data_IF_780997938964
#
_entry.id   IF_780997938964
#
_cell.length_a   1.000
_cell.length_b   1.000
_cell.length_c   1.000
_cell.angle_alpha   90.00
_cell.angle_beta   90.00
_cell.angle_gamma   90.00
#
_symmetry.space_group_name_H-M   'P 1'
#
loop_
_entity.id
_entity.type
_entity.pdbx_description
1 polymer ?
#
# COMPACT_ATOMS: atom_id res chain seq x y z
N UNK A 1 22.53 -40.05 15.52
CA UNK A 1 21.23 -39.26 14.67
C UNK A 1 21.42 -37.85 13.78
N UNK A 2 21.33 -37.51 12.96
CA UNK A 2 22.42 -36.43 11.96
C UNK A 2 20.82 -35.68 12.36
N UNK A 3 21.37 -34.47 12.57
CA UNK A 3 20.66 -33.16 12.54
C UNK A 3 21.15 -32.85 11.13
N UNK A 4 19.72 -33.31 9.90
CA UNK A 4 19.83 -32.21 8.87
C UNK A 4 19.65 -30.97 8.79
N UNK A 5 20.83 -30.34 8.95
CA UNK A 5 20.69 -28.39 8.56
C UNK A 5 20.22 -28.93 7.14
N UNK A 6 19.27 -28.66 6.64
CA UNK A 6 18.85 -28.08 5.62
C UNK A 6 19.46 -26.81 4.82
N UNK A 7 20.67 -27.28 4.12
CA UNK A 7 21.52 -25.98 3.22
C UNK A 7 21.02 -25.39 1.95
N UNK A 8 20.18 -24.75 1.99
CA UNK A 8 19.54 -24.02 0.82
C UNK A 8 20.18 -23.10 0.34
N UNK A 9 21.29 -23.06 -0.42
CA UNK A 9 21.80 -22.36 -1.92
C UNK A 9 20.70 -21.31 -1.75
N UNK A 10 20.51 -19.80 -0.77
CA UNK A 10 20.00 -18.81 -1.49
C UNK A 10 20.65 -17.94 -1.62
N UNK A 11 21.11 -17.13 -3.09
CA UNK A 11 21.70 -16.02 -3.00
C UNK A 11 20.43 -14.85 -2.76
N UNK A 12 20.96 -14.02 -1.90
CA UNK A 12 20.40 -13.27 -0.93
C UNK A 12 20.27 -11.73 -2.34
N UNK A 13 19.55 -11.02 -1.91
CA UNK A 13 19.78 -9.38 -1.97
C UNK A 13 20.05 -8.77 -1.56
N UNK A 14 21.27 -8.12 -1.16
CA UNK A 14 21.73 -6.79 -0.46
C UNK A 14 21.34 -5.84 -0.14
N UNK A 15 20.18 -5.60 1.28
CA UNK A 15 19.69 -4.91 1.91
C UNK A 15 20.53 -4.10 2.86
N UNK A 16 19.88 -3.02 2.42
CA UNK A 16 20.08 -2.00 4.16
C UNK A 16 19.13 -1.83 4.82
N UNK A 17 19.75 -2.09 6.26
CA UNK A 17 18.24 -2.13 7.65
C UNK A 17 18.21 -0.83 7.93
N UNK A 18 17.00 -0.78 8.58
CA UNK A 18 17.01 0.35 9.48
C UNK A 18 17.40 -0.37 11.27
N UNK A 19 17.61 1.63 11.87
CA UNK A 19 18.20 1.29 13.39
C UNK A 19 16.91 2.57 13.57
N UNK A 20 16.31 2.48 15.13
CA UNK A 20 15.79 3.42 15.09
C UNK A 20 15.72 3.27 16.88
N UNK A 21 16.29 4.76 17.28
CA UNK A 21 16.61 4.35 18.52
C UNK A 21 15.86 6.20 19.47
N UNK A 22 14.98 5.86 20.54
CA UNK A 22 14.68 7.24 21.33
C UNK A 22 15.20 7.65 21.31
N UNK A 23 15.21 9.05 21.43
CA UNK A 23 16.74 9.86 22.18
C UNK A 23 16.16 10.60 23.27
N UNK A 24 14.49 10.96 22.62
CA UNK A 24 13.63 11.52 24.22
C UNK A 24 12.77 10.88 24.38
N UNK A 25 11.82 11.18 25.88
CA UNK A 25 10.59 10.53 26.18
C UNK A 25 10.81 9.42 27.37
N UNK A 26 9.11 9.26 27.69
CA UNK A 26 9.70 7.99 28.43
C UNK A 26 10.32 6.71 28.42
N UNK A 27 10.64 6.69 26.84
CA UNK A 27 10.98 5.21 26.98
C UNK A 27 12.52 5.83 26.10
N UNK A 28 13.43 6.77 26.84
CA UNK A 28 14.63 8.00 26.41
C UNK A 28 15.88 6.39 26.48
N UNK A 29 16.58 5.99 25.47
CA UNK A 29 17.59 4.85 25.38
C UNK A 29 17.41 3.53 24.80
N UNK A 30 15.99 3.49 24.59
CA UNK A 30 15.11 2.09 23.71
C UNK A 30 15.58 2.13 21.88
N UNK A 31 16.42 1.34 22.17
CA UNK A 31 16.92 1.06 20.55
C UNK A 31 16.81 -0.23 19.57
N UNK A 32 16.04 0.00 18.48
CA UNK A 32 16.11 -1.05 17.76
C UNK A 32 17.02 -1.19 16.51
N UNK A 33 17.98 -2.46 16.06
CA UNK A 33 18.15 -2.45 14.55
C UNK A 33 17.29 -3.40 14.29
N UNK A 34 16.73 -3.35 13.04
CA UNK A 34 15.68 -4.36 12.27
C UNK A 34 16.77 -5.32 11.28
N UNK A 35 16.02 -6.32 11.26
CA UNK A 35 16.44 -7.47 10.30
C UNK A 35 15.95 -7.41 9.04
N UNK A 36 15.07 -6.37 8.57
CA UNK A 36 14.09 -6.08 7.66
C UNK A 36 14.69 -4.53 7.26
N UNK A 37 13.46 -3.75 6.10
CA UNK A 37 13.94 -2.82 5.64
C UNK A 37 12.90 -1.84 5.96
N UNK A 38 12.07 -2.69 7.27
CA UNK A 38 10.47 -1.70 7.78
C UNK A 38 10.83 -1.98 9.55
N UNK A 39 10.66 -1.01 10.22
CA UNK A 39 10.33 -0.59 11.39
C UNK A 39 9.02 0.06 12.10
N UNK A 40 8.56 -1.06 12.44
CA UNK A 40 6.80 -0.61 12.97
C UNK A 40 7.00 0.32 14.46
N UNK A 41 5.94 1.41 14.51
CA UNK A 41 6.54 1.99 15.97
C UNK A 41 4.83 2.61 16.35
N UNK A 42 4.62 2.17 17.68
CA UNK A 42 3.72 2.24 18.26
C UNK A 42 3.61 2.05 19.93
N UNK A 43 2.14 2.06 20.50
CA UNK A 43 2.13 1.44 21.86
C UNK A 43 1.28 -0.12 21.74
N UNK A 44 1.20 -0.49 20.79
CA UNK A 44 0.90 -1.93 20.49
C UNK A 44 1.09 -2.85 20.17
N UNK A 45 1.29 -4.12 21.14
CA UNK A 45 2.28 -5.22 21.28
C UNK A 45 2.50 -5.54 19.99
N UNK A 46 2.01 -5.65 18.70
CA UNK A 46 2.27 -5.85 17.18
C UNK A 46 3.55 -4.84 16.68
N UNK A 47 4.29 -3.81 17.30
CA UNK A 47 5.01 -3.21 16.60
C UNK A 47 6.56 -4.04 16.98
N UNK A 48 6.97 -3.54 16.31
CA UNK A 48 8.55 -3.35 16.35
C UNK A 48 9.16 -3.14 17.46
N UNK A 49 9.25 -1.77 17.45
CA UNK A 49 9.45 -0.93 18.67
C UNK A 49 8.26 -0.34 19.38
N UNK A 50 7.83 -1.01 20.15
CA UNK A 50 7.01 -0.34 21.33
C UNK A 50 7.04 0.33 22.76
N UNK A 51 6.61 1.02 22.08
CA UNK A 51 6.37 2.31 23.21
C UNK A 51 5.48 2.31 24.54
N UNK A 52 6.10 2.68 25.65
CA UNK A 52 5.11 3.11 27.02
C UNK A 52 4.23 4.45 26.63
N UNK A 53 4.58 5.34 25.80
CA UNK A 53 4.19 6.75 26.20
C UNK A 53 2.78 6.59 25.14
N UNK A 54 1.87 6.95 26.69
CA UNK A 54 0.81 6.90 26.29
C UNK A 54 0.05 8.52 25.43
N UNK A 55 0.32 8.93 24.77
CA UNK A 55 0.46 10.01 23.68
C UNK A 55 0.56 9.29 22.48
N UNK A 56 1.54 8.39 22.10
CA UNK A 56 1.68 7.63 21.35
C UNK A 56 0.62 6.43 20.57
N UNK A 57 -0.31 6.95 19.47
CA UNK A 57 -1.40 5.62 18.90
C UNK A 57 -0.94 4.35 19.12
N UNK A 58 -1.51 3.59 19.11
CA UNK A 58 -1.51 2.07 18.79
C UNK A 58 -0.19 1.64 17.70
N UNK A 59 -0.77 2.14 16.56
CA UNK A 59 0.13 1.88 15.83
C UNK A 59 0.05 3.48 14.90
N UNK A 60 1.64 3.83 15.19
CA UNK A 60 1.85 5.10 15.17
C UNK A 60 2.33 5.63 13.84
N UNK A 61 3.89 5.00 13.40
CA UNK A 61 4.18 5.56 12.50
C UNK A 61 4.67 4.02 11.67
N UNK A 62 5.47 3.84 10.35
CA UNK A 62 6.33 2.73 10.18
C UNK A 62 7.23 3.58 9.44
N UNK A 63 8.67 2.89 9.50
CA UNK A 63 10.03 3.84 8.73
C UNK A 63 10.39 2.16 7.76
N UNK A 64 10.21 2.62 6.55
CA UNK A 64 10.82 1.77 5.54
C UNK A 64 11.83 2.59 4.48
N UNK A 65 12.81 1.52 4.15
CA UNK A 65 14.16 1.73 4.08
C UNK A 65 13.66 2.29 2.42
N UNK A 66 14.24 3.10 1.50
CA UNK A 66 13.78 3.54 0.37
C UNK A 66 15.14 3.77 -0.17
N UNK A 67 16.26 3.46 -0.76
CA UNK A 67 17.54 3.65 -1.35
C UNK A 67 17.88 4.48 -0.40
N UNK A 68 18.55 5.25 -0.50
CA UNK A 68 19.54 6.27 0.58
C UNK A 68 18.62 7.09 1.43
N UNK A 69 17.14 7.12 1.62
CA UNK A 69 16.07 8.15 2.59
C UNK A 69 15.35 6.60 3.65
N UNK A 70 14.81 7.15 4.40
CA UNK A 70 13.77 6.80 5.09
C UNK A 70 12.34 6.99 4.49
N UNK A 71 11.31 6.34 4.23
CA UNK A 71 9.83 6.73 4.22
C UNK A 71 9.10 6.63 5.62
N UNK A 72 8.78 7.58 5.89
CA UNK A 72 8.14 7.61 7.24
C UNK A 72 6.60 7.62 6.99
N UNK A 73 5.89 6.76 7.12
CA UNK A 73 4.63 6.41 7.14
C UNK A 73 3.53 6.87 8.35
N UNK A 74 2.67 7.88 8.83
CA UNK A 74 2.18 7.98 9.77
C UNK A 74 0.90 7.20 9.33
N UNK A 75 0.31 6.16 10.25
CA UNK A 75 -1.08 5.80 10.32
C UNK A 75 -2.26 6.11 11.14
N UNK A 76 -2.82 7.58 10.91
CA UNK A 76 -3.52 8.46 11.38
C UNK A 76 -3.31 8.68 12.72
N UNK A 77 -2.54 9.09 13.23
CA UNK A 77 -1.96 9.38 14.87
C UNK A 77 -2.79 10.13 15.01
N UNK A 78 -3.04 10.19 16.41
CA UNK A 78 -4.08 11.24 16.91
C UNK A 78 -3.14 12.19 16.97
N UNK A 79 -1.44 12.29 17.39
CA UNK A 79 -1.28 13.48 17.96
C UNK A 79 -0.55 13.83 16.59
N UNK A 80 -0.16 12.77 15.35
CA UNK A 80 0.66 13.27 14.42
C UNK A 80 2.53 12.73 14.35
N UNK A 81 2.97 12.47 13.48
CA UNK A 81 4.32 12.52 12.87
C UNK A 81 5.21 13.69 13.02
N UNK A 82 5.80 14.31 13.59
CA UNK A 82 6.20 15.74 13.67
C UNK A 82 7.94 15.77 13.11
N UNK A 83 7.97 16.85 11.72
CA UNK A 83 10.01 16.55 11.38
C UNK A 83 9.93 17.94 11.82
N UNK A 84 11.13 18.46 12.62
CA UNK A 84 11.02 19.94 12.92
C UNK A 84 10.00 20.76 12.97
N UNK A 85 9.00 20.32 13.79
CA UNK A 85 7.48 20.90 13.71
C UNK A 85 6.83 20.69 12.54
N UNK A 86 6.88 20.21 11.59
CA UNK A 86 6.02 20.16 10.66
C UNK A 86 5.36 18.30 10.64
N UNK A 87 3.93 18.64 10.59
CA UNK A 87 3.57 17.34 10.71
C UNK A 87 3.44 16.90 9.44
N UNK A 88 3.41 15.26 9.56
CA UNK A 88 4.03 14.66 8.27
C UNK A 88 3.03 13.26 8.13
N UNK A 89 2.32 12.81 6.90
CA UNK A 89 1.77 11.84 6.88
C UNK A 89 2.66 10.89 6.15
N UNK A 90 3.36 11.09 5.06
CA UNK A 90 4.20 10.28 4.44
C UNK A 90 5.16 11.37 3.62
N UNK A 91 6.75 10.85 4.49
CA UNK A 91 7.72 12.07 3.99
C UNK A 91 8.60 10.92 3.50
N UNK A 92 9.57 11.05 2.74
CA UNK A 92 10.82 10.79 2.57
C UNK A 92 12.11 11.44 3.12
N UNK A 93 12.57 11.05 4.53
CA UNK A 93 13.37 12.01 5.39
C UNK A 93 14.61 10.93 5.24
N UNK A 94 16.31 11.84 5.05
CA UNK A 94 17.62 11.23 5.24
C UNK A 94 17.77 10.56 6.46
N UNK A 95 18.56 9.60 6.73
CA UNK A 95 19.33 9.11 7.69
C UNK A 95 19.26 10.65 8.85
N UNK A 96 19.28 10.07 10.39
CA UNK A 96 19.30 10.88 11.25
C UNK A 96 18.26 11.72 11.58
N UNK A 97 17.12 12.02 11.12
CA UNK A 97 16.10 12.48 11.31
C UNK A 97 15.62 12.35 12.60
N UNK A 98 15.15 13.10 13.11
CA UNK A 98 14.64 13.08 14.71
C UNK A 98 13.00 13.51 14.35
N UNK A 99 12.21 12.48 14.97
CA UNK A 99 10.93 12.29 14.53
C UNK A 99 10.43 12.19 16.12
N UNK A 100 9.28 13.57 16.02
CA UNK A 100 8.59 13.45 17.16
C UNK A 100 7.02 13.01 17.01
N UNK A 101 6.76 11.74 17.98
CA UNK A 101 5.51 10.94 18.45
C UNK A 101 4.93 11.73 19.43
N UNK A 102 3.98 12.10 19.58
CA UNK A 102 3.21 12.42 20.99
C UNK A 102 4.73 13.69 21.91
N UNK A 103 4.97 12.87 22.90
CA UNK A 103 6.16 12.99 24.20
C UNK A 103 7.56 11.96 23.79
N UNK A 104 6.71 11.73 22.79
CA UNK A 104 8.56 10.62 22.15
C UNK A 104 9.16 11.49 20.86
N UNK A 105 10.45 11.29 21.18
CA UNK A 105 12.08 12.05 19.80
C UNK A 105 12.23 10.22 19.55
N UNK A 106 12.15 10.21 18.11
CA UNK A 106 12.79 8.82 17.65
C UNK A 106 13.70 9.21 16.51
N UNK A 107 14.72 8.96 16.73
CA UNK A 107 15.62 9.43 15.90
C UNK A 107 15.93 7.90 15.03
N UNK A 108 15.99 7.99 13.51
CA UNK A 108 15.96 7.30 12.70
C UNK A 108 17.79 7.34 12.38
N UNK A 109 17.95 5.85 12.33
CA UNK A 109 19.60 5.42 11.39
C UNK A 109 19.66 4.56 10.50
N UNK A 110 20.75 4.26 9.80
CA UNK A 110 21.01 3.67 8.66
C UNK A 110 21.56 2.11 10.11
N UNK A 111 20.68 1.21 9.65
CA UNK A 111 20.97 -0.16 9.95
C UNK A 111 22.48 -0.88 9.19
N UNK A 112 22.21 -2.32 9.74
CA UNK A 112 23.82 -2.84 8.78
C UNK A 112 23.09 -3.72 7.42
N UNK A 113 24.18 -3.61 6.45
CA UNK A 113 23.64 -4.35 5.41
C UNK A 113 23.47 -6.01 5.85
N UNK A 114 22.53 -6.58 5.29
CA UNK A 114 22.12 -8.02 5.03
C UNK A 114 21.81 -8.33 4.04
N UNK A 115 21.86 -9.38 3.73
CA UNK A 115 21.70 -10.16 2.61
C UNK A 115 19.72 -10.67 2.56
N UNK A 116 18.53 -10.30 2.20
CA UNK A 116 17.17 -10.99 2.03
C UNK A 116 16.93 -11.71 0.72
N UNK A 117 16.44 -13.11 1.38
CA UNK A 117 16.18 -14.18 0.40
C UNK A 117 15.13 -13.42 -0.79
N UNK A 118 15.05 -13.90 -2.10
CA UNK A 118 14.91 -13.77 -3.10
C UNK A 118 14.10 -15.19 -4.18
N UNK A 119 13.01 -14.86 -4.65
CA UNK A 119 12.73 -15.89 -5.31
C UNK A 119 13.73 -15.64 -6.99
N UNK A 120 14.22 -16.48 -7.36
CA UNK A 120 15.07 -17.05 -8.98
C UNK A 120 14.68 -16.51 -9.66
N UNK A 121 13.43 -17.34 -9.92
CA UNK A 121 12.36 -16.93 -11.26
C UNK A 121 11.73 -15.65 -10.77
N UNK A 122 11.81 -15.21 -12.23
CA UNK A 122 10.46 -14.45 -13.00
C UNK A 122 9.46 -14.70 -12.55
N UNK A 123 8.88 -15.93 -12.30
CA UNK A 123 7.66 -15.90 -12.18
C UNK A 123 7.60 -17.18 -11.15
N UNK A 124 6.15 -17.50 -10.15
CA UNK A 124 5.62 -17.76 -9.19
C UNK A 124 4.58 -17.95 -9.72
N UNK A 125 3.30 -19.18 -9.75
CA UNK A 125 2.35 -19.45 -9.82
C UNK A 125 1.84 -18.22 -10.25
N UNK A 126 1.47 -17.77 -11.34
CA UNK A 126 0.99 -17.03 -12.34
C UNK A 126 1.30 -15.27 -11.89
N UNK A 127 2.05 -15.06 -10.97
CA UNK A 127 3.13 -13.92 -10.51
C UNK A 127 4.05 -13.58 -11.56
N UNK A 128 4.10 -12.39 -12.19
CA UNK A 128 5.16 -12.01 -12.94
C UNK A 128 6.13 -10.91 -12.29
N UNK A 129 7.21 -11.13 -12.24
CA UNK A 129 8.47 -9.65 -12.13
C UNK A 129 9.25 -10.42 -11.77
N UNK A 130 10.57 -9.12 -12.50
CA UNK A 130 11.72 -9.44 -12.25
C UNK A 130 12.84 -8.30 -11.32
N UNK A 131 11.90 -7.75 -11.01
CA UNK A 131 12.47 -6.12 -10.03
C UNK A 131 12.83 -7.51 -9.07
N UNK A 132 13.69 -6.76 -7.82
CA UNK A 132 14.03 -6.77 -6.34
C UNK A 132 12.53 -6.90 -5.81
N UNK A 133 12.11 -6.01 -5.43
CA UNK A 133 10.69 -5.99 -4.80
C UNK A 133 9.91 -7.07 -4.92
N UNK A 134 9.84 -7.20 -6.21
CA UNK A 134 8.91 -8.37 -7.22
C UNK A 134 9.52 -10.08 -6.30
N UNK A 135 10.53 -10.17 -6.61
CA UNK A 135 11.34 -11.52 -6.08
C UNK A 135 11.58 -11.61 -4.72
N UNK A 136 11.33 -10.45 -4.31
CA UNK A 136 11.50 -10.73 -2.21
C UNK A 136 9.79 -11.09 -1.90
N UNK A 137 8.87 -10.36 -2.60
CA UNK A 137 7.60 -11.02 -2.09
C UNK A 137 7.05 -12.14 -2.60
N UNK A 138 7.69 -12.82 -4.13
CA UNK A 138 7.21 -13.86 -4.32
C UNK A 138 8.41 -15.05 -3.30
N UNK A 139 9.34 -14.98 -2.29
CA UNK A 139 10.20 -15.79 -1.76
C UNK A 139 9.08 -15.48 -0.26
N UNK A 140 8.23 -14.50 0.05
CA UNK A 140 7.67 -14.59 0.98
C UNK A 140 6.37 -14.89 0.86
N UNK A 141 6.16 -15.14 -0.59
CA UNK A 141 4.49 -15.72 -0.73
C UNK A 141 4.86 -17.31 -0.78
N UNK A 142 6.37 -18.03 -1.18
CA UNK A 142 6.56 -19.31 -0.92
C UNK A 142 6.82 -19.77 0.50
N UNK A 143 7.31 -18.74 1.50
CA UNK A 143 7.08 -19.45 2.93
C UNK A 143 6.12 -19.20 3.49
N UNK A 144 5.18 -18.04 3.30
CA UNK A 144 3.74 -18.62 3.50
C UNK A 144 2.64 -19.26 3.11
N UNK A 145 2.77 -19.71 2.05
CA UNK A 145 2.23 -20.97 1.52
C UNK A 145 2.49 -22.22 2.70
N UNK A 146 3.30 -22.20 2.98
CA UNK A 146 4.21 -23.38 3.60
C UNK A 146 2.83 -23.53 5.74
N UNK A 147 2.71 -22.63 5.28
CA UNK A 147 1.43 -22.61 6.69
C UNK A 147 0.42 -22.17 6.69
N UNK A 148 -0.48 -22.67 7.56
CA UNK A 148 -1.65 -22.49 7.60
C UNK A 148 -2.24 -21.09 8.11
N UNK A 149 -1.27 -20.38 8.54
CA UNK A 149 -1.45 -18.97 9.01
C UNK A 149 -2.20 -17.64 8.10
N UNK A 150 -3.19 -16.99 8.81
CA UNK A 150 -3.52 -16.08 7.83
C UNK A 150 -3.22 -15.00 7.58
N UNK A 151 -3.48 -14.40 6.20
CA UNK A 151 -2.15 -13.67 5.44
C UNK A 151 -2.89 -12.73 5.27
N UNK A 152 -3.07 -11.27 5.37
CA UNK A 152 -3.22 -9.98 5.26
C UNK A 152 -2.43 -9.44 3.59
N UNK A 153 -2.71 -9.35 2.62
CA UNK A 153 -2.37 -8.72 0.97
C UNK A 153 -3.34 -7.13 0.92
N UNK A 154 -1.81 -6.45 1.58
CA UNK A 154 -2.20 -5.03 1.18
C UNK A 154 -1.48 -4.37 -0.13
N UNK A 155 -2.55 -3.56 -0.85
CA UNK A 155 -1.82 -2.93 -1.72
C UNK A 155 -3.05 -2.11 -3.24
N UNK A 156 -2.62 -1.07 -3.73
CA UNK A 156 -3.73 -0.36 -4.36
C UNK A 156 -4.20 -1.48 -5.11
N UNK A 157 -5.57 -0.86 -5.84
CA UNK A 157 -6.64 -1.36 -6.59
C UNK A 157 -5.85 -1.73 -8.04
N UNK A 158 -6.19 -2.91 -8.44
CA UNK A 158 -5.38 -3.63 -10.13
C UNK A 158 -3.93 -3.82 -9.34
N UNK A 159 -3.32 -4.03 -8.40
CA UNK A 159 -1.90 -4.22 -8.17
C UNK A 159 -1.37 -5.86 -8.13
N UNK A 160 -2.68 -6.61 -8.78
CA UNK A 160 -2.67 -8.29 -8.40
C UNK A 160 -2.99 -9.09 -7.17
N UNK A 161 -3.91 -8.26 -6.09
CA UNK A 161 -4.02 -8.69 -4.55
C UNK A 161 -4.61 -10.17 -4.64
N UNK A 162 -5.59 -10.34 -6.18
CA UNK A 162 -6.22 -11.69 -6.07
C UNK A 162 -4.89 -12.97 -6.15
N UNK A 163 -4.18 -12.50 -7.36
CA UNK A 163 -3.67 -13.15 -7.48
C UNK A 163 -2.10 -14.05 -6.74
N UNK A 164 -1.81 -12.90 -5.93
CA UNK A 164 -0.95 -12.88 -4.41
C UNK A 164 -1.33 -14.25 -3.96
N UNK A 165 -2.60 -14.01 -3.34
CA UNK A 165 -3.85 -15.11 -2.77
C UNK A 165 -4.29 -16.15 -3.38
N UNK A 166 -4.15 -16.39 -4.44
CA UNK A 166 -4.10 -17.50 -5.24
C UNK A 166 -3.19 -18.31 -5.40
N UNK A 167 -1.77 -17.88 -5.54
CA UNK A 167 -0.36 -18.60 -5.41
C UNK A 167 -0.03 -18.84 -4.27
N UNK A 168 -0.32 -18.12 -3.22
CA UNK A 168 -0.10 -18.61 -1.58
C UNK A 168 -0.96 -20.14 -2.14
N UNK A 169 -2.47 -20.06 -2.42
CA UNK A 169 -2.90 -20.86 -2.20
C UNK A 169 -3.01 -22.48 -2.83
N UNK A 170 -2.33 -22.26 -4.19
CA UNK A 170 -1.54 -23.24 -5.38
C UNK A 170 -0.62 -23.84 -4.70
N UNK A 171 0.44 -23.10 -3.94
CA UNK A 171 1.83 -23.30 -2.92
C UNK A 171 1.17 -24.06 -2.25
N UNK A 172 0.08 -24.24 -1.33
CA UNK A 172 0.20 -24.66 0.16
C UNK A 172 -0.31 -25.82 -0.01
N UNK A 173 -0.26 -26.46 0.82
CA UNK A 173 -0.72 -28.13 1.10
C UNK A 173 -2.41 -28.14 0.63
N UNK A 174 -3.15 -26.86 0.82
CA UNK A 174 -4.17 -27.35 0.17
C UNK A 174 -4.77 -26.71 -1.01
N UNK A 175 -3.95 -26.35 -2.38
CA UNK A 175 -3.66 -26.47 -3.83
C UNK A 175 -4.89 -27.53 -4.29
N UNK A 176 -5.30 -28.36 -4.07
CA UNK A 176 -6.45 -29.54 -4.64
C UNK A 176 -7.43 -29.54 -3.92
N UNK A 177 -8.39 -28.67 -2.60
CA UNK A 177 -9.14 -28.19 -1.85
C UNK A 177 -9.59 -26.64 -2.47
N UNK A 178 -11.27 -26.42 -2.01
CA UNK A 178 -11.45 -24.99 -2.65
C UNK A 178 -10.76 -23.90 -2.31
N UNK A 179 -11.01 -22.67 -3.32
CA UNK A 179 -10.04 -21.73 -2.98
C UNK A 179 -11.61 -20.34 -3.33
N UNK A 180 -12.14 -20.52 -2.41
CA UNK A 180 -13.51 -19.86 -2.25
C UNK A 180 -13.66 -18.03 -2.13
N UNK A 181 -13.52 -17.33 -3.14
CA UNK A 181 -13.67 -15.70 -2.63
C UNK A 181 -14.92 -14.97 -2.26
N UNK A 182 -14.71 -14.08 -1.86
CA UNK A 182 -15.83 -13.25 -1.97
C UNK A 182 -15.29 -11.77 -1.39
N UNK A 183 -15.83 -10.52 -2.03
CA UNK A 183 -15.81 -9.43 -2.15
C UNK A 183 -16.45 -8.71 -1.25
N UNK A 184 -15.86 -8.15 -0.23
CA UNK A 184 -16.77 -7.33 0.62
C UNK A 184 -17.28 -5.93 0.45
N UNK A 185 -16.97 -5.40 -0.06
CA UNK A 185 -17.21 -3.82 -0.70
C UNK A 185 -18.55 -3.69 -1.64
N UNK A 186 -18.50 -5.02 -2.57
CA UNK A 186 -19.61 -4.72 -3.48
C UNK A 186 -20.92 -5.04 -3.10
N UNK A 187 -21.57 -5.76 -1.62
CA UNK A 187 -22.89 -5.97 -1.34
C UNK A 187 -23.53 -5.51 -0.44
N UNK A 188 -24.73 -5.14 -0.35
CA UNK A 188 -25.23 -4.86 1.17
C UNK A 188 -25.16 -5.87 2.35
N UNK A 189 -25.24 -4.85 3.66
CA UNK A 189 -25.04 -5.46 4.80
C UNK A 189 -26.06 -7.14 4.97
N UNK A 190 -26.98 -7.09 4.57
CA UNK A 190 -27.26 -8.29 4.75
C UNK A 190 -26.98 -9.64 3.49
N UNK A 191 -26.57 -9.05 2.43
CA UNK A 191 -26.06 -9.92 1.30
C UNK A 191 -24.56 -10.74 1.77
N UNK A 192 -23.83 -9.50 1.97
CA UNK A 192 -22.70 -10.03 2.58
C UNK A 192 -22.40 -10.92 3.63
N UNK A 193 -23.61 -10.88 4.73
CA UNK A 193 -23.88 -11.93 5.72
C UNK A 193 -24.22 -13.48 5.17
N UNK A 194 -25.25 -12.91 4.08
CA UNK A 194 -25.73 -13.94 3.57
C UNK A 194 -24.32 -15.52 2.45
N UNK A 195 -23.15 -14.62 1.82
CA UNK A 195 -22.65 -15.03 0.75
C UNK A 195 -21.46 -15.22 2.06
N UNK A 196 -20.96 -14.69 3.11
CA UNK A 196 -19.89 -15.15 4.02
C UNK A 196 -20.42 -16.50 4.56
N UNK A 197 -21.57 -16.29 5.19
CA UNK A 197 -22.29 -17.61 6.62
C UNK A 197 -23.24 -18.11 6.16
N UNK A 198 -24.00 -18.00 5.20
CA UNK A 198 -25.42 -18.51 4.47
C UNK A 198 -26.48 -18.22 5.29
N UNK A 199 -27.38 -18.58 4.39
CA UNK A 199 -28.90 -18.94 5.26
C UNK A 199 -29.83 -19.76 5.68
N UNK A 200 -30.30 -19.71 6.31
CA UNK A 200 -32.01 -20.87 6.25
C UNK A 200 -32.82 -20.17 5.70
N UNK A 201 -33.79 -20.96 5.26
CA UNK A 201 -35.30 -20.78 4.51
C UNK A 201 -35.95 -19.70 5.54
N UNK A 202 -36.12 -18.32 4.93
CA UNK A 202 -37.17 -17.27 5.43
C UNK A 202 -36.34 -16.80 6.85
N UNK A 203 -34.75 -16.64 6.21
CA UNK A 203 -34.60 -15.60 7.41
C UNK A 203 -34.19 -14.37 7.33
N UNK A 204 -34.93 -13.94 6.02
CA UNK A 204 -34.98 -12.69 5.38
C UNK A 204 -35.80 -12.32 4.35
N UNK A 205 -36.48 -11.60 3.70
CA UNK A 205 -37.00 -11.21 2.50
C UNK A 205 -36.69 -11.43 1.47
N UNK A 206 -37.07 -12.53 1.10
CA UNK A 206 -36.53 -12.96 -0.52
C UNK A 206 -35.44 -14.49 -0.35
N UNK A 207 -35.41 -14.61 0.87
CA UNK A 207 -34.67 -15.99 1.61
C UNK A 207 -35.70 -17.03 0.84
N UNK A 208 -36.08 -17.61 0.02
CA UNK A 208 -37.06 -18.43 -0.77
C UNK A 208 -36.55 -19.70 -0.19
N UNK A 209 -35.16 -20.04 -0.25
CA UNK A 209 -34.09 -21.33 -0.50
C UNK A 209 -33.13 -21.06 1.08
N UNK A 210 -32.62 -22.38 1.77
CA UNK A 210 -31.50 -22.11 2.74
C UNK A 210 -30.04 -21.87 1.12
N UNK A 211 -29.15 -21.03 1.50
CA UNK A 211 -27.90 -21.01 0.54
C UNK A 211 -26.54 -21.20 1.62
N UNK A 212 -25.68 -22.19 1.26
CA UNK A 212 -24.52 -22.49 1.88
C UNK A 212 -23.70 -21.28 1.76
N UNK A 213 -22.83 -20.46 2.73
CA UNK A 213 -22.05 -19.36 3.01
C UNK A 213 -20.30 -20.26 2.10
N UNK A 214 -19.88 -18.82 1.80
CA UNK A 214 -18.32 -19.35 1.60
C UNK A 214 -17.53 -20.08 2.96
N UNK A 215 -17.69 -19.75 3.98
CA UNK A 215 -16.98 -20.30 4.97
C UNK A 215 -17.96 -21.72 4.94
N UNK A 216 -18.97 -22.52 4.41
CA UNK A 216 -19.11 -23.66 4.32
C UNK A 216 -18.62 -24.57 2.96
N UNK A 217 -18.54 -23.64 2.10
CA UNK A 217 -18.54 -24.00 0.41
C UNK A 217 -16.94 -24.44 0.46
N UNK A 218 -15.68 -23.67 1.39
CA UNK A 218 -14.74 -23.32 1.84
C UNK A 218 -14.22 -24.48 2.60
N UNK A 219 -14.86 -25.09 3.19
CA UNK A 219 -14.61 -26.27 4.66
C UNK A 219 -13.24 -27.00 3.68
N UNK A 220 -11.86 -26.97 4.27
CA UNK A 220 -10.96 -28.02 4.28
C UNK A 220 -10.01 -27.21 2.69
N UNK A 221 -10.33 -25.96 2.59
CA UNK A 221 -9.98 -25.29 1.87
C UNK A 221 -9.55 -23.78 2.04
N UNK A 222 -9.71 -22.78 1.11
CA UNK A 222 -9.52 -21.34 1.68
C UNK A 222 -10.38 -20.25 0.81
N UNK A 223 -10.86 -19.52 1.73
CA UNK A 223 -10.95 -18.35 1.76
C UNK A 223 -10.79 -16.53 1.77
N UNK A 224 -10.83 -16.32 0.89
CA UNK A 224 -10.38 -15.14 0.37
C UNK A 224 -11.47 -13.99 0.12
N UNK A 225 -11.20 -13.18 0.97
CA UNK A 225 -12.04 -12.18 1.41
C UNK A 225 -11.34 -10.91 1.01
N UNK A 226 -11.90 -10.15 -0.27
CA UNK A 226 -11.62 -9.04 -1.01
C UNK A 226 -11.74 -7.96 -0.60
N UNK A 227 -11.23 -6.42 -0.10
CA UNK A 227 -11.78 -5.55 0.51
C UNK A 227 -12.07 -5.82 1.88
N UNK A 228 -11.27 -6.37 2.76
CA UNK A 228 -11.79 -7.11 3.95
C UNK A 228 -12.07 -5.47 5.17
N UNK A 229 -11.41 -4.24 4.71
CA UNK A 229 -11.54 -2.89 5.15
C UNK A 229 -12.70 -2.37 4.97
N UNK A 230 -13.66 -2.83 4.14
CA UNK A 230 -15.18 -2.39 3.47
C UNK A 230 -16.18 -3.14 4.39
N UNK A 231 -15.31 -4.77 5.10
CA UNK A 231 -16.47 -5.18 6.05
C UNK A 231 -17.32 -4.44 7.35
N UNK A 232 -18.59 -4.27 7.62
CA UNK A 232 -19.30 -3.76 7.99
C UNK A 232 -19.41 -4.49 9.87
N UNK A 233 -19.06 -3.44 10.70
CA UNK A 233 -18.70 -3.44 12.10
C UNK A 233 -19.15 -4.50 12.68
N UNK A 234 -20.52 -5.07 12.13
CA UNK A 234 -21.34 -6.36 13.15
C UNK A 234 -21.06 -7.46 12.47
N UNK A 235 -20.74 -7.43 10.64
CA UNK A 235 -19.83 -8.82 10.20
C UNK A 235 -18.41 -9.19 10.79
N UNK A 236 -17.85 -8.03 11.61
CA UNK A 236 -16.56 -8.23 11.70
C UNK A 236 -16.24 -8.80 13.13
N UNK A 237 -17.69 -8.89 13.57
CA UNK A 237 -17.77 -9.65 15.18
C UNK A 237 -17.67 -10.84 14.53
N UNK A 238 -19.09 -11.30 13.77
CA UNK A 238 -19.26 -12.98 13.17
C UNK A 238 -17.65 -12.99 12.77
N UNK A 239 -17.17 -12.80 11.94
CA UNK A 239 -16.01 -13.21 11.13
C UNK A 239 -15.12 -13.23 12.22
N UNK A 240 -14.71 -12.76 13.50
CA UNK A 240 -14.04 -12.78 14.75
C UNK A 240 -14.32 -14.18 14.77
N UNK A 241 -15.55 -14.59 15.44
CA UNK A 241 -16.26 -15.62 16.11
C UNK A 241 -16.21 -16.90 15.27
N UNK A 242 -15.97 -16.70 13.87
CA UNK A 242 -15.61 -17.94 13.20
C UNK A 242 -14.07 -18.20 13.19
N UNK A 243 -13.35 -17.35 13.08
CA UNK A 243 -11.90 -17.52 13.23
C UNK A 243 -11.38 -17.95 14.89
N UNK A 244 -11.66 -17.89 15.37
CA UNK A 244 -11.72 -18.27 16.70
C UNK A 244 -12.30 -19.54 17.06
N UNK A 245 -13.53 -20.05 16.66
CA UNK A 245 -14.21 -20.66 17.19
C UNK A 245 -14.25 -21.78 16.25
N UNK A 246 -13.73 -21.79 15.19
CA UNK A 246 -13.57 -22.77 13.95
C UNK A 246 -15.20 -23.33 13.86
N UNK A 247 -16.63 -22.41 14.24
CA UNK A 247 -17.62 -22.97 13.77
C UNK A 247 -18.64 -21.74 13.86
N UNK A 248 -19.62 -21.56 12.91
CA UNK A 248 -20.67 -20.51 13.00
C UNK A 248 -22.23 -21.50 12.98
N UNK A 249 -22.74 -19.88 12.70
CA UNK A 249 -24.37 -20.40 12.48
C UNK A 249 -24.93 -19.63 11.58
N UNK A 250 -25.63 -20.52 10.41
CA UNK A 250 -26.18 -19.37 8.75
C UNK A 250 -27.34 -18.58 9.58
N UNK A 251 -27.55 -17.50 8.70
CA UNK A 251 -28.62 -16.41 8.98
C UNK A 251 -30.05 -17.01 9.50
N UNK A 252 -30.59 -16.60 10.37
CA UNK A 252 -31.96 -17.37 10.71
C UNK A 252 -31.83 -19.05 11.33
N UNK A 253 -30.75 -19.40 11.70
CA UNK A 253 -30.51 -20.87 11.68
C UNK A 253 -29.78 -21.07 13.31
N UNK A 254 -30.03 -21.92 14.36
CA UNK A 254 -29.32 -22.44 15.09
C UNK A 254 -28.25 -23.59 15.34
N UNK A 255 -28.54 -24.19 13.85
CA UNK A 255 -27.31 -25.31 13.76
C UNK A 255 -25.56 -24.63 13.85
N UNK A 256 -25.11 -24.72 14.59
CA UNK A 256 -23.62 -25.13 14.63
C UNK A 256 -22.98 -25.88 13.09
N UNK A 257 -22.06 -25.61 12.61
CA UNK A 257 -21.43 -25.57 11.28
C UNK A 257 -19.99 -25.95 11.72
N UNK A 258 -19.27 -26.51 12.00
CA UNK A 258 -17.46 -26.43 12.36
C UNK A 258 -16.94 -26.83 10.79
N UNK A 259 -16.22 -25.54 10.43
CA UNK A 259 -15.51 -25.28 9.51
C UNK A 259 -13.73 -25.16 9.80
N UNK A 260 -13.02 -25.71 8.91
CA UNK A 260 -11.90 -25.86 8.76
C UNK A 260 -11.27 -25.23 7.30
N UNK A 261 -10.91 -23.64 8.11
CA UNK A 261 -10.69 -22.66 6.61
C UNK A 261 -9.57 -22.19 7.06
N UNK A 262 -8.50 -22.20 6.08
CA UNK A 262 -7.34 -20.91 5.91
C UNK A 262 -7.90 -19.31 5.43
N UNK A 263 -7.65 -18.32 5.72
CA UNK A 263 -7.67 -17.35 5.77
C UNK A 263 -6.62 -16.39 4.81
N UNK A 264 -7.46 -15.98 3.60
CA UNK A 264 -6.39 -14.77 2.81
C UNK A 264 -7.31 -13.65 2.68
N UNK A 265 -6.88 -12.78 3.35
CA UNK A 265 -7.80 -11.37 3.21
C UNK A 265 -6.88 -10.23 2.21
N UNK A 266 -7.54 -9.57 1.38
CA UNK A 266 -6.66 -8.61 0.88
C UNK A 266 -7.94 -7.13 0.99
N UNK A 267 -7.20 -5.58 1.06
CA UNK A 267 -7.24 -4.75 1.22
C UNK A 267 -6.34 -3.30 0.38
N UNK A 268 -7.03 -2.43 0.18
CA UNK A 268 -6.47 -1.48 -0.43
C UNK A 268 -6.21 -0.15 1.17
N UNK A 269 -6.87 -0.51 1.99
CA UNK A 269 -7.02 0.61 3.60
C UNK A 269 -5.89 0.05 4.20
N UNK A 270 -5.54 1.38 4.76
CA UNK A 270 -5.02 0.71 5.75
C UNK A 270 -5.62 0.32 7.29
N UNK A 271 -5.40 -0.66 7.83
CA UNK A 271 -6.22 -0.92 8.62
C UNK A 271 -5.87 -0.71 9.94
N UNK A 272 -4.75 -0.56 10.03
CA UNK A 272 -4.03 0.16 11.42
C UNK A 272 -4.77 1.38 11.59
N UNK A 273 -5.02 2.26 10.95
CA UNK A 273 -5.57 3.90 11.11
C UNK A 273 -6.80 3.34 10.87
N UNK A 274 -7.54 2.27 10.06
CA UNK A 274 -9.13 2.09 10.68
C UNK A 274 -9.30 1.48 11.73
N UNK A 275 -8.43 1.17 12.73
CA UNK A 275 -8.41 0.25 14.18
C UNK A 275 -8.11 1.63 15.18
N UNK A 276 -7.35 2.57 14.63
CA UNK A 276 -6.97 3.97 15.83
C UNK A 276 -8.41 4.86 15.23
N UNK A 277 -9.27 5.23 14.23
CA UNK A 277 -10.20 5.68 14.43
C UNK A 277 -11.25 4.76 14.75
N UNK A 278 -11.27 3.81 14.80
CA UNK A 278 -12.22 2.71 15.52
C UNK A 278 -13.26 1.86 14.74
N UNK A 279 -13.02 2.21 13.35
CA UNK A 279 -13.94 1.76 12.15
C UNK A 279 -13.47 0.16 12.26
N UNK A 280 -11.90 -0.28 12.18
CA UNK A 280 -12.35 -2.07 12.04
C UNK A 280 -11.88 -1.85 13.68
N UNK A 281 -11.89 -3.19 13.74
CA UNK A 281 -11.78 -3.62 15.38
C UNK A 281 -10.44 -4.44 15.28
N UNK A 282 -9.76 -3.89 16.55
CA UNK A 282 -8.65 -4.42 16.87
C UNK A 282 -8.45 -6.18 17.39
N UNK A 283 -9.47 -6.49 17.78
CA UNK A 283 -9.17 -8.13 18.06
C UNK A 283 -9.34 -8.51 16.36
N UNK A 284 -9.81 -8.22 15.92
CA UNK A 284 -10.00 -9.02 14.54
C UNK A 284 -8.54 -8.48 13.83
N UNK A 285 -8.11 -7.67 13.75
CA UNK A 285 -7.27 -7.02 13.27
C UNK A 285 -5.66 -7.93 13.34
N UNK A 286 -5.72 -8.53 14.50
CA UNK A 286 -4.69 -9.38 14.68
C UNK A 286 -4.98 -10.83 14.42
N UNK A 287 -6.25 -11.43 14.51
CA UNK A 287 -6.55 -12.37 13.11
C UNK A 287 -6.45 -12.51 12.29
N UNK A 288 -6.69 -11.94 11.33
CA UNK A 288 -6.66 -11.73 9.60
C UNK A 288 -5.07 -10.95 9.48
N UNK A 289 -4.44 -9.94 10.45
CA UNK A 289 -3.11 -9.48 9.86
C UNK A 289 -2.13 -10.56 10.37
N UNK A 290 -1.76 -12.16 10.59
CA UNK A 290 -1.38 -12.45 11.63
C UNK A 290 0.45 -12.65 10.51
N UNK A 291 0.26 -12.67 9.28
CA UNK A 291 1.51 -12.53 8.27
C UNK A 291 0.97 -11.23 7.69
N UNK A 292 1.53 -10.46 7.12
CA UNK A 292 1.54 -9.47 6.31
C UNK A 292 2.25 -9.63 4.97
N UNK A 293 1.73 -8.99 3.32
CA UNK A 293 2.53 -8.78 2.31
C UNK A 293 1.94 -7.49 1.44
N UNK A 294 2.83 -6.59 1.43
CA UNK A 294 2.42 -5.43 0.68
C UNK A 294 2.66 -5.64 -0.97
N UNK A 295 1.87 -5.23 -1.67
CA UNK A 295 1.70 -5.76 -3.33
C UNK A 295 2.79 -4.26 -3.61
N UNK A 296 3.32 -4.25 -4.25
CA UNK A 296 4.14 -2.81 -4.67
C UNK A 296 3.38 -2.50 -5.29
N UNK A 297 3.03 -1.25 -6.16
CA UNK A 297 2.61 -0.32 -7.08
C UNK A 297 3.55 -0.40 -8.03
N UNK A 298 2.77 -0.39 -9.78
CA UNK A 298 3.15 -0.91 -10.72
C UNK A 298 4.50 0.16 -11.01
N UNK A 299 4.89 1.58 -10.19
CA UNK A 299 5.83 2.41 -10.43
C UNK A 299 6.31 2.41 -9.62
N UNK A 300 6.65 1.80 -8.43
CA UNK A 300 7.43 0.97 -7.58
C UNK A 300 8.60 -0.51 -8.00
N UNK A 301 7.64 -0.27 -9.47
CA UNK A 301 8.58 -2.03 -10.06
C UNK A 301 8.37 -1.52 -11.44
N UNK A 302 9.29 -0.75 -11.84
CA UNK A 302 9.63 -0.03 -13.23
C UNK A 302 9.83 -1.56 -14.14
N UNK A 303 11.07 -1.83 -13.30
CA UNK A 303 11.61 -2.86 -14.24
C UNK A 303 10.61 -4.29 -14.48
N UNK A 304 9.55 -4.15 -14.24
CA UNK A 304 8.64 -5.42 -14.59
C UNK A 304 7.71 -4.99 -15.54
N UNK A 305 7.41 -3.95 -16.05
CA UNK A 305 6.75 -3.46 -17.46
C UNK A 305 7.10 -4.06 -18.65
N UNK A 306 8.29 -4.31 -19.01
CA UNK A 306 8.63 -5.06 -20.61
C UNK A 306 8.18 -6.12 -20.20
N UNK A 307 8.55 -7.02 -18.95
CA UNK A 307 7.87 -8.51 -18.93
C UNK A 307 6.43 -8.70 -18.72
N UNK A 308 5.68 -7.86 -17.98
CA UNK A 308 4.00 -7.77 -18.08
C UNK A 308 3.48 -7.38 -19.52
N UNK A 309 4.13 -6.20 -20.29
CA UNK A 309 3.87 -6.25 -21.72
C UNK A 309 3.48 -7.37 -22.33
N UNK A 310 4.75 -7.95 -22.33
CA UNK A 310 4.96 -9.03 -23.14
C UNK A 310 3.90 -9.89 -23.12
N UNK A 311 3.47 -10.72 -21.41
CA UNK A 311 3.04 -11.35 -20.78
C UNK A 311 1.26 -11.67 -21.72
N UNK A 312 1.07 -10.00 -20.92
CA UNK A 312 -0.42 -9.47 -21.30
C UNK A 312 -0.45 -9.83 -22.79
N UNK A 313 0.53 -9.26 -23.63
CA UNK A 313 0.16 -9.56 -25.59
C UNK A 313 -0.45 -10.80 -25.91
N UNK A 314 0.75 -11.95 -25.18
CA UNK A 314 0.87 -13.67 -25.27
C UNK A 314 -0.59 -13.97 -24.96
N UNK A 315 -1.12 -13.29 -23.72
CA UNK A 315 -2.34 -13.80 -23.01
C UNK A 315 -3.56 -13.31 -23.81
N UNK A 316 -3.68 -12.08 -24.80
CA UNK A 316 -4.68 -11.33 -25.38
C UNK A 316 -4.28 -12.03 -26.89
N UNK A 317 -3.42 -12.80 -26.89
CA UNK A 317 -3.23 -13.86 -28.43
C UNK A 317 -2.21 -13.38 -29.43
N UNK A 318 -1.79 -12.40 -29.39
CA UNK A 318 -0.54 -11.82 -30.01
C UNK A 318 0.53 -12.81 -30.24
N UNK A 319 1.17 -13.21 -31.45
CA UNK A 319 1.85 -14.24 -31.36
C UNK A 319 3.36 -13.53 -31.43
N UNK A 320 3.66 -12.50 -31.69
CA UNK A 320 4.50 -11.71 -31.78
C UNK A 320 5.58 -11.08 -30.81
N UNK A 321 6.27 -10.49 -31.06
CA UNK A 321 7.14 -9.72 -29.58
C UNK A 321 6.59 -8.63 -29.03
N UNK A 322 6.39 -8.01 -27.98
CA UNK A 322 6.10 -6.34 -27.63
C UNK A 322 6.63 -5.65 -28.68
N UNK A 323 7.72 -5.81 -28.55
CA UNK A 323 8.59 -4.67 -29.34
C UNK A 323 7.88 -4.30 -30.69
N UNK A 324 7.62 -5.30 -31.24
CA UNK A 324 6.96 -5.24 -32.45
C UNK A 324 5.50 -4.45 -32.84
N UNK A 325 5.04 -4.27 -31.74
CA UNK A 325 3.73 -3.16 -31.72
C UNK A 325 3.89 -1.85 -30.20
N UNK A 326 4.91 -1.84 -29.51
CA UNK A 326 5.35 -1.18 -29.07
C UNK A 326 6.86 -0.96 -29.55
N UNK A 327 7.02 0.67 -29.53
CA UNK A 327 8.19 0.89 -29.80
C UNK A 327 8.96 1.16 -28.72
N UNK A 328 10.74 1.34 -29.15
CA UNK A 328 11.45 1.37 -27.40
C UNK A 328 10.85 2.88 -27.17
N UNK A 329 10.79 4.00 -27.49
CA UNK A 329 9.72 5.07 -27.40
C UNK A 329 8.71 5.31 -26.59
N UNK A 330 7.91 4.17 -27.42
CA UNK A 330 6.41 3.98 -26.37
C UNK A 330 6.73 2.86 -25.43
N UNK A 331 7.79 2.33 -25.38
CA UNK A 331 8.06 1.50 -23.81
C UNK A 331 8.72 2.01 -22.52
N UNK A 332 9.60 3.41 -22.82
CA UNK A 332 10.44 4.43 -22.32
C UNK A 332 9.08 5.24 -21.31
N UNK A 333 7.68 5.27 -22.62
CA UNK A 333 7.10 6.40 -22.07
C UNK A 333 6.23 5.64 -21.04
N UNK A 334 5.94 4.26 -21.13
CA UNK A 334 5.37 3.23 -20.25
C UNK A 334 6.15 3.19 -18.59
N UNK A 335 7.20 3.01 -19.21
CA UNK A 335 7.94 2.90 -17.73
C UNK A 335 8.06 4.14 -17.27
N UNK A 336 8.01 5.13 -17.52
CA UNK A 336 7.90 6.78 -16.90
C UNK A 336 6.32 7.09 -16.31
N UNK A 337 5.03 6.19 -17.02
CA UNK A 337 3.86 6.64 -16.36
C UNK A 337 3.27 6.37 -14.95
N UNK A 338 2.67 6.74 -14.14
CA UNK A 338 2.45 6.54 -12.59
C UNK A 338 1.31 5.33 -12.76
N UNK A 339 0.72 4.83 -13.63
CA UNK A 339 0.11 4.18 -13.58
C UNK A 339 -1.12 4.19 -12.10
N UNK A 340 -1.76 4.67 -12.11
CA UNK A 340 -2.94 4.88 -10.85
C UNK A 340 -4.04 3.74 -10.70
N UNK A 341 -4.03 3.33 -12.04
CA UNK A 341 -4.95 1.39 -11.85
C UNK A 341 -4.08 0.43 -12.25
N UNK A 342 -2.44 0.80 -11.62
CA UNK A 342 -1.63 -0.06 -11.78
C UNK A 342 -1.67 -1.69 -12.91
N UNK A 343 -1.46 -2.00 -12.29
CA UNK A 343 -1.62 -3.51 -13.66
C UNK A 343 -2.96 -3.69 -14.45
N UNK A 344 -3.67 -3.62 -13.96
CA UNK A 344 -5.36 -2.86 -14.00
C UNK A 344 -4.75 -2.44 -16.17
N UNK A 345 -4.75 -1.18 -15.27
CA UNK A 345 -4.52 -0.22 -16.40
C UNK A 345 -3.85 -0.54 -17.32
N UNK A 346 -2.54 -0.88 -17.14
CA UNK A 346 -0.86 -1.52 -18.24
C UNK A 346 -2.05 -2.55 -19.22
N UNK A 347 -2.71 -3.67 -18.15
CA UNK A 347 -2.99 -4.14 -19.30
C UNK A 347 -4.50 -3.96 -20.47
N UNK A 348 -5.23 -2.61 -20.00
CA UNK A 348 -6.27 -2.07 -20.35
C UNK A 348 -5.69 -1.33 -21.51
N UNK A 349 -4.35 -1.05 -21.62
CA UNK A 349 -3.34 -0.27 -22.33
C UNK A 349 -3.05 -1.25 -23.27
N UNK A 350 -2.89 -2.21 -23.52
CA UNK A 350 -2.06 -3.29 -24.06
C UNK A 350 -3.33 -3.97 -25.07
N UNK A 351 -4.47 -4.23 -24.30
CA UNK A 351 -5.48 -4.68 -25.28
C UNK A 351 -5.99 -3.65 -26.50
N UNK A 352 -6.22 -2.28 -25.74
CA UNK A 352 -6.52 -1.40 -26.83
C UNK A 352 -5.41 -1.31 -28.30
N UNK A 353 -4.22 -1.72 -27.80
CA UNK A 353 -2.79 -1.22 -28.29
C UNK A 353 -2.74 -2.64 -29.51
N UNK A 354 -3.38 -3.90 -29.17
CA UNK A 354 -3.70 -5.24 -30.17
C UNK A 354 -4.93 -4.14 -30.97
N UNK A 355 -5.72 -3.78 -30.75
CA UNK A 355 -7.23 -3.65 -31.23
C UNK A 355 -7.07 -2.90 -32.05
N UNK A 356 -6.91 -1.31 -32.04
CA UNK A 356 -5.82 -0.25 -32.84
C UNK A 356 -4.75 -0.58 -33.78
N UNK A 357 -3.83 -1.33 -33.04
CA UNK A 357 -2.73 -1.48 -34.33
C UNK A 357 -1.50 -0.15 -33.81
N UNK A 358 -2.01 0.58 -32.55
CA UNK A 358 -1.22 1.63 -32.26
C UNK A 358 -1.25 1.81 -30.84
N UNK A 359 -0.65 2.40 -29.66
CA UNK A 359 -0.65 2.53 -28.31
C UNK A 359 -1.80 3.86 -28.38
N UNK A 360 -2.87 4.04 -27.64
CA UNK A 360 -4.02 4.95 -27.19
C UNK A 360 -3.32 6.15 -26.58
N UNK A 361 -3.54 6.94 -26.80
CA UNK A 361 -3.21 8.37 -25.90
C UNK A 361 -2.60 8.21 -24.11
N UNK A 362 -1.86 8.25 -24.49
CA UNK A 362 -1.44 8.35 -22.48
C UNK A 362 -1.82 9.69 -22.11
N UNK A 363 -3.03 9.57 -21.66
CA UNK A 363 -4.00 10.66 -20.73
C UNK A 363 -3.29 10.85 -19.56
N UNK A 364 -2.94 10.32 -18.70
CA UNK A 364 -2.23 10.01 -17.45
C UNK A 364 -1.18 10.27 -17.03
N UNK A 365 -0.72 11.22 -16.33
CA UNK A 365 0.48 12.05 -15.57
C UNK A 365 1.35 10.98 -16.19
N UNK A 366 2.15 11.27 -17.01
CA UNK A 366 3.79 10.94 -17.28
C UNK A 366 4.34 11.33 -15.85
N UNK A 367 5.13 10.51 -15.97
CA UNK A 367 6.27 11.34 -14.89
C UNK A 367 6.74 12.20 -15.61
N UNK A 368 6.28 13.64 -15.84
CA UNK A 368 6.99 14.64 -15.47
C UNK A 368 7.54 14.72 -14.46
N UNK A 369 9.10 15.35 -14.31
CA UNK A 369 9.42 15.72 -13.45
C UNK A 369 8.69 16.48 -12.66
N UNK A 370 7.53 16.09 -11.75
CA UNK A 370 6.98 16.64 -10.49
C UNK A 370 7.93 17.06 -10.11
N UNK A 371 9.07 18.16 -10.32
CA UNK A 371 9.33 19.17 -9.08
C UNK A 371 8.24 18.96 -8.15
N UNK A 372 8.64 17.61 -6.67
CA UNK A 372 7.42 17.50 -6.00
C UNK A 372 6.60 18.38 -5.36
N UNK A 373 5.46 18.19 -5.66
CA UNK A 373 4.34 19.22 -5.24
C UNK A 373 5.30 20.78 -3.80
N UNK A 374 4.93 21.64 -4.02
CA UNK A 374 5.82 22.09 -2.62
C UNK A 374 7.23 21.73 -1.84
N UNK A 375 8.04 21.21 -2.63
CA UNK A 375 9.85 20.99 -1.95
C UNK A 375 10.18 22.18 -2.76
N UNK A 376 10.52 23.69 -1.87
CA UNK A 376 11.54 24.14 -2.27
C UNK A 376 12.69 23.59 -2.39
N UNK A 377 13.10 22.93 -3.66
CA UNK A 377 14.73 22.62 -3.48
C UNK A 377 15.69 23.76 -3.69
N UNK A 378 16.30 23.66 -2.18
CA UNK A 378 16.66 24.73 -1.83
C UNK A 378 18.68 24.42 -2.61
N UNK A 379 18.75 23.14 -2.59
CA UNK A 379 19.95 23.07 -3.44
C UNK A 379 20.75 23.31 -4.50
N UNK A 380 20.31 23.76 -5.66
CA UNK A 380 20.52 24.81 -6.48
C UNK A 380 20.58 26.71 -6.17
N UNK A 381 20.16 26.68 -5.09
CA UNK A 381 20.00 27.85 -4.46
C UNK A 381 21.08 28.59 -3.52
N UNK A 382 21.53 27.35 -2.76
CA UNK A 382 22.74 27.25 -1.59
C UNK A 382 24.33 27.94 -2.30
N UNK A 383 24.46 27.61 -3.36
CA UNK A 383 25.58 27.94 -4.23
C UNK A 383 25.38 29.28 -4.65
N UNK A 384 24.27 30.47 -4.47
CA UNK A 384 24.08 31.50 -4.98
C UNK A 384 24.67 32.82 -3.86
N UNK A 385 24.68 33.83 -4.03
CA UNK A 385 25.03 35.44 -3.23
C UNK A 385 23.59 35.46 -2.51
N UNK A 386 23.23 35.30 -1.63
CA UNK A 386 22.57 35.64 -0.62
C UNK A 386 20.98 36.23 -1.21
N UNK A 387 21.23 37.81 -1.66
CA UNK A 387 20.33 38.11 -2.27
C UNK A 387 20.06 37.97 -3.84
N UNK A 388 20.62 36.96 -4.05
CA UNK A 388 20.07 36.57 -5.90
C UNK A 388 19.40 34.68 -5.10
N UNK A 389 20.15 34.17 -4.58
CA UNK A 389 19.15 32.97 -3.71
C UNK A 389 18.03 33.40 -2.86
N UNK A 390 17.52 34.75 -2.17
CA UNK A 390 16.51 35.16 -1.91
C UNK A 390 15.72 35.72 -3.13
N UNK A 391 16.37 36.18 -3.92
CA UNK A 391 15.24 36.79 -5.35
C UNK A 391 14.69 35.31 -6.30
N UNK A 392 15.32 34.58 -5.65
CA UNK A 392 14.90 32.94 -6.88
C UNK A 392 13.73 32.88 -6.02
N UNK A 393 14.08 32.61 -4.79
CA UNK A 393 13.07 32.07 -3.68
C UNK A 393 11.62 32.42 -4.07
N UNK A 394 11.65 34.29 -4.02
CA UNK A 394 10.72 34.86 -3.87
C UNK A 394 9.77 34.43 -5.19
N UNK A 395 10.51 34.61 -6.24
CA UNK A 395 9.85 34.79 -7.48
C UNK A 395 9.62 33.26 -7.72
N UNK A 396 9.94 32.44 -7.16
CA UNK A 396 9.39 31.02 -7.17
C UNK A 396 7.79 30.42 -6.44
N UNK A 397 7.79 31.23 -5.15
CA UNK A 397 7.05 31.42 -4.36
C UNK A 397 5.94 32.18 -4.94
N UNK A 398 6.15 32.80 -5.39
CA UNK A 398 5.72 34.78 -5.79
C UNK A 398 4.28 33.84 -7.16
N UNK A 399 5.01 32.95 -8.38
CA UNK A 399 4.39 32.34 -9.12
C UNK A 399 3.67 31.10 -8.79
N UNK A 400 4.10 30.65 -7.46
CA UNK A 400 2.71 29.75 -7.12
C UNK A 400 1.45 30.01 -6.78
N UNK A 401 1.71 30.72 -5.73
CA UNK A 401 1.22 31.40 -4.85
C UNK A 401 -0.26 32.21 -5.46
N UNK A 402 0.54 33.23 -6.60
CA UNK A 402 -0.40 33.97 -7.37
C UNK A 402 -1.04 32.99 -8.47
N UNK A 403 -0.73 31.83 -8.82
CA UNK A 403 -1.31 31.01 -10.35
C UNK A 403 -2.68 30.14 -9.67
N UNK A 404 -2.15 30.06 -8.13
CA UNK A 404 -3.36 29.15 -7.22
C UNK A 404 -4.38 30.28 -6.73
N UNK A 405 -3.73 31.12 -6.13
CA UNK A 405 -4.59 32.47 -6.02
C UNK A 405 -5.37 33.05 -7.25
N UNK A 406 -5.27 32.91 -7.89
CA UNK A 406 -6.24 33.30 -9.48
C UNK A 406 -6.91 32.26 -9.94
N UNK A 407 -6.39 31.20 -9.67
CA UNK A 407 -7.09 29.96 -9.85
C UNK A 407 -8.51 29.63 -9.10
N UNK A 408 -8.25 29.76 -7.81
CA UNK A 408 -9.27 29.76 -6.67
C UNK A 408 -9.88 31.01 -6.34
N UNK A 409 -9.89 32.32 -7.35
CA UNK A 409 -10.43 33.67 -7.68
C UNK A 409 -11.50 33.40 -9.10
N UNK A 410 -11.26 32.53 -9.85
CA UNK A 410 -11.90 32.30 -11.48
C UNK A 410 -11.33 33.15 -12.24
N UNK A 411 -10.12 34.04 -11.94
CA UNK A 411 -9.31 34.92 -12.96
C UNK A 411 -9.84 36.28 -12.27
N UNK A 412 -10.66 36.62 -11.28
CA UNK A 412 -11.02 37.71 -10.37
C UNK A 412 -9.95 38.36 -9.86
N UNK A 413 -9.38 39.53 -10.44
CA UNK A 413 -8.06 40.35 -9.73
C UNK A 413 -8.49 40.94 -8.28
N UNK A 414 -9.99 41.43 -8.19
CA UNK A 414 -10.38 42.42 -7.06
C UNK A 414 -10.83 41.11 -6.19
N UNK A 415 -10.90 39.77 -6.08
CA UNK A 415 -11.67 39.04 -5.29
C UNK A 415 -10.39 38.46 -4.37
N UNK A 416 -9.13 37.68 -5.63
CA UNK A 416 -7.57 37.59 -5.73
C UNK A 416 -6.97 38.49 -4.42
N UNK A 417 -7.32 39.67 -4.78
CA UNK A 417 -6.68 40.76 -3.82
C UNK A 417 -7.49 40.50 -2.36
N UNK A 418 -8.98 40.38 -2.17
CA UNK A 418 -9.57 40.36 -1.00
C UNK A 418 -9.39 39.30 -0.24
N UNK A 419 -8.98 37.91 -1.12
CA UNK A 419 -8.33 36.76 -0.74
C UNK A 419 -7.08 36.99 0.47
N UNK A 420 -6.70 37.33 -0.47
CA UNK A 420 -4.61 37.50 -0.35
C UNK A 420 -4.58 38.66 0.79
N UNK A 421 -5.86 39.45 1.37
CA UNK A 421 -5.62 40.35 2.37
C UNK A 421 -4.70 42.02 1.36
N UNK A 422 -4.44 42.01 0.34
CA UNK A 422 -3.22 42.61 -0.57
C UNK A 422 -3.88 43.88 -1.12
N UNK A 423 -3.31 44.68 -1.29
CA UNK A 423 -4.10 46.26 -2.31
C UNK A 423 -3.74 45.40 -3.53
N UNK A 424 -5.01 46.02 -4.36
CA UNK A 424 -5.58 45.59 -5.30
C UNK A 424 -4.25 45.82 -6.61
N UNK A 425 -3.89 47.04 -6.47
CA UNK A 425 -2.93 47.68 -7.33
C UNK A 425 -1.78 46.87 -7.35
N UNK A 426 -1.16 46.36 -5.81
CA UNK A 426 0.11 45.71 -5.34
C UNK A 426 -0.28 44.53 -6.12
N UNK A 427 -1.17 43.47 -6.06
CA UNK A 427 -1.49 42.28 -6.37
C UNK A 427 -1.26 42.56 -8.18
N UNK A 428 -2.08 43.24 -8.90
CA UNK A 428 -2.10 43.64 -10.38
C UNK A 428 -0.68 43.86 -10.84
N UNK A 429 0.43 44.44 -9.87
CA UNK A 429 2.12 44.53 -9.85
C UNK A 429 2.76 43.22 -10.35
N UNK A 430 2.22 42.48 -9.07
CA UNK A 430 2.39 41.50 -8.92
C UNK A 430 2.22 40.08 -9.42
N UNK A 431 1.51 40.15 -10.46
CA UNK A 431 1.25 39.57 -11.72
C UNK A 431 1.32 39.64 -12.93
N UNK A 432 1.73 40.78 -13.11
CA UNK A 432 2.29 41.67 -14.26
C UNK A 432 3.50 41.15 -14.33
N UNK A 433 4.29 41.60 -13.16
CA UNK A 433 5.68 41.11 -12.82
C UNK A 433 5.90 39.25 -13.48
N UNK A 434 5.08 38.60 -13.24
CA UNK A 434 5.28 37.06 -13.06
C UNK A 434 4.49 36.71 -14.60
N UNK A 435 4.26 37.47 -15.33
CA UNK A 435 3.51 37.22 -17.01
C UNK A 435 2.21 36.30 -16.24
N UNK A 436 1.59 36.08 -15.52
CA UNK A 436 0.13 35.78 -15.07
C UNK A 436 -0.96 36.17 -15.91
N UNK A 437 -1.98 35.37 -16.68
CA UNK A 437 -2.93 36.06 -17.01
C UNK A 437 -4.13 35.44 -16.30
#
# INVERSE_FOLDING_TARGET
MHKGTLSFHHSGLPIETLQAKIVAGPDAGLELCADSDVITVGTAAGNDLRLSDETVSRYHVDLVRQGAHVLVCDHGSTNGTLVNQVRIERAAVPPETVLTLGRTQLKVAEGKRGAVEVCQAQTLAGLHGQSAVMRRMMALVERLAKTDTSVLVQGESGTGKELVARAIHDLSGRRGQPFVTVDCGTLSPTLIASHLFGHERGAFTGAERQHQGAFERANGGTVYLDEIGELPAEMQANLLGVLERKRFSRLGGSGEIRVNVRLVCATNRDLRADVNDGSFRLDLFYRVAVATLLVPPLRERVEDIPLLAEHFMHELGYAGRAENLVSPATMDLLCRHRWPGNVRELRNVLEATLALGEPPAFDGAVAEEEEPEAVVHLQPVLGLPYKEARSRLLDKFERHYLRDLLQNAGGNVSEAARKAEMDRTYLSSLIRKHGLR
#
